data_IF_167475882860
#
_entry.id   IF_167475882860
#
_cell.length_a   1.000
_cell.length_b   1.000
_cell.length_c   1.000
_cell.angle_alpha   90.00
_cell.angle_beta   90.00
_cell.angle_gamma   90.00
#
_symmetry.space_group_name_H-M   'P 1'
#
loop_
_entity.id
_entity.type
_entity.pdbx_description
1 polymer ?
#
# COMPACT_ATOMS: atom_id res chain seq x y z
N UNK A 1 17.29 -26.87 -36.71
CA UNK A 1 17.58 -25.81 -35.59
C UNK A 1 16.72 -24.79 -35.10
N UNK A 2 15.77 -24.31 -36.34
CA UNK A 2 14.71 -23.70 -36.07
C UNK A 2 13.43 -24.16 -35.34
N UNK A 3 13.05 -25.29 -35.19
CA UNK A 3 11.79 -25.88 -34.69
C UNK A 3 11.95 -25.83 -33.31
N UNK A 4 13.64 -26.14 -32.77
CA UNK A 4 13.32 -26.62 -31.23
C UNK A 4 13.39 -24.84 -30.15
N UNK A 5 13.82 -23.52 -31.29
CA UNK A 5 13.75 -21.84 -31.15
C UNK A 5 12.30 -22.14 -30.34
N UNK A 6 11.14 -21.98 -31.50
CA UNK A 6 10.11 -21.68 -31.69
C UNK A 6 9.52 -23.10 -30.28
N UNK A 7 9.46 -24.09 -29.96
CA UNK A 7 9.42 -24.71 -28.76
C UNK A 7 9.57 -24.09 -27.44
N UNK A 8 11.18 -23.51 -27.44
CA UNK A 8 11.25 -23.32 -26.06
C UNK A 8 10.44 -21.59 -25.75
N UNK A 9 10.57 -20.98 -27.01
CA UNK A 9 10.21 -19.34 -26.95
C UNK A 9 8.50 -19.41 -26.19
N UNK A 10 7.40 -20.89 -26.99
CA UNK A 10 6.35 -20.90 -26.65
C UNK A 10 6.58 -21.04 -25.24
N UNK A 11 7.53 -22.05 -24.58
CA UNK A 11 7.20 -22.78 -23.07
C UNK A 11 7.44 -21.34 -22.64
N UNK A 12 8.39 -20.28 -22.56
CA UNK A 12 8.66 -19.12 -22.07
C UNK A 12 7.29 -18.14 -21.94
N UNK A 13 6.85 -18.34 -23.13
CA UNK A 13 5.49 -17.24 -22.61
C UNK A 13 4.44 -17.66 -21.86
N UNK A 14 3.90 -19.60 -22.25
CA UNK A 14 3.25 -19.76 -21.23
C UNK A 14 3.84 -19.94 -19.60
N UNK A 15 5.12 -20.09 -19.34
CA UNK A 15 5.20 -20.16 -17.94
C UNK A 15 5.42 -18.55 -17.10
N UNK A 16 5.46 -17.88 -18.39
CA UNK A 16 4.73 -15.83 -18.18
C UNK A 16 4.10 -15.69 -17.93
N UNK A 17 2.91 -16.52 -18.41
CA UNK A 17 1.72 -16.59 -18.68
C UNK A 17 0.88 -16.52 -17.07
N UNK A 18 1.46 -18.21 -16.74
CA UNK A 18 0.84 -18.70 -15.29
C UNK A 18 1.64 -18.31 -14.61
N UNK A 19 2.73 -17.75 -14.29
CA UNK A 19 3.38 -16.66 -13.13
C UNK A 19 2.74 -15.38 -12.88
N UNK A 20 1.97 -14.80 -14.68
CA UNK A 20 1.25 -13.74 -13.74
C UNK A 20 -0.31 -14.06 -13.40
N UNK A 21 -0.45 -15.32 -14.24
CA UNK A 21 -2.45 -15.40 -13.59
C UNK A 21 -1.97 -16.25 -11.87
N UNK A 22 -1.13 -16.97 -11.43
CA UNK A 22 -1.04 -17.20 -10.33
C UNK A 22 -0.35 -15.84 -8.91
N UNK A 23 -0.36 -14.67 -9.63
CA UNK A 23 -0.51 -13.69 -8.97
C UNK A 23 -1.59 -12.89 -9.25
N UNK A 24 -2.40 -13.35 -10.35
CA UNK A 24 -3.42 -12.62 -10.67
C UNK A 24 -4.52 -13.50 -10.26
N UNK A 25 -4.34 -14.30 -8.90
CA UNK A 25 -5.21 -15.01 -8.14
C UNK A 25 -5.41 -14.79 -6.87
N UNK A 26 -5.17 -12.81 -6.96
CA UNK A 26 -5.73 -12.21 -6.18
C UNK A 26 -6.00 -12.68 -4.77
N UNK A 27 -5.48 -11.52 -4.19
CA UNK A 27 -5.14 -11.19 -2.82
C UNK A 27 -6.99 -10.45 -2.48
N UNK A 28 -8.13 -10.42 -3.45
CA UNK A 28 -9.26 -10.27 -3.23
C UNK A 28 -9.89 -11.39 -2.78
N UNK A 29 -9.32 -12.73 -3.05
CA UNK A 29 -9.75 -13.65 -2.59
C UNK A 29 -9.86 -13.72 -0.57
N UNK A 30 -9.18 -13.00 -0.29
CA UNK A 30 -8.92 -12.99 1.19
C UNK A 30 -9.88 -12.45 1.92
N UNK A 31 -10.32 -10.61 0.92
CA UNK A 31 -11.08 -10.16 2.14
C UNK A 31 -12.17 -10.55 1.14
N UNK A 32 -13.22 -10.62 1.98
CA UNK A 32 -14.55 -11.42 1.82
C UNK A 32 -15.30 -10.05 1.62
N UNK A 33 -16.53 -9.72 1.36
CA UNK A 33 -17.35 -8.48 0.75
C UNK A 33 -17.31 -7.68 1.87
N UNK A 34 -17.91 -8.10 3.28
CA UNK A 34 -17.93 -7.72 4.29
C UNK A 34 -16.27 -6.47 5.01
N UNK A 35 -15.38 -7.39 4.92
CA UNK A 35 -14.30 -6.92 4.89
C UNK A 35 -13.93 -5.56 4.16
N UNK A 36 -14.33 -5.85 2.66
CA UNK A 36 -13.92 -4.26 2.32
C UNK A 36 -14.41 -3.50 2.73
N UNK A 37 -16.27 -3.90 2.89
CA UNK A 37 -17.16 -2.71 3.11
C UNK A 37 -16.62 -2.11 4.80
N UNK A 38 -16.26 -2.66 5.01
CA UNK A 38 -15.64 -2.12 6.36
C UNK A 38 -14.09 -0.82 6.77
N UNK A 39 -13.45 -1.89 5.56
CA UNK A 39 -12.11 -1.02 5.16
C UNK A 39 -12.84 0.41 4.71
N UNK A 40 -13.48 0.26 3.65
CA UNK A 40 -13.94 1.63 2.98
C UNK A 40 -15.15 2.48 4.17
N UNK A 41 -15.77 2.01 5.11
CA UNK A 41 -16.39 2.90 5.77
C UNK A 41 -14.99 3.32 6.41
N UNK A 42 -13.55 2.66 7.31
CA UNK A 42 -12.74 2.76 7.72
C UNK A 42 -12.24 4.24 6.96
N UNK A 43 -11.72 4.42 5.93
CA UNK A 43 -11.18 4.93 5.13
C UNK A 43 -12.14 6.00 4.61
N UNK A 44 -13.44 6.28 4.66
CA UNK A 44 -14.04 7.06 4.35
C UNK A 44 -14.33 8.12 5.89
N UNK A 45 -14.42 7.43 7.16
CA UNK A 45 -14.30 8.19 7.95
C UNK A 45 -12.90 8.98 8.47
N UNK A 46 -11.86 8.21 8.55
CA UNK A 46 -10.35 8.89 8.36
C UNK A 46 -10.50 9.87 7.50
N UNK A 47 -10.69 9.91 6.20
CA UNK A 47 -11.09 11.14 5.34
C UNK A 47 -11.95 12.60 5.83
N UNK A 48 -12.75 12.21 6.34
CA UNK A 48 -13.48 13.00 6.91
C UNK A 48 -12.66 13.18 8.05
N UNK A 49 -12.01 13.11 9.02
CA UNK A 49 -11.58 13.24 10.00
C UNK A 49 -10.16 14.09 9.56
N UNK A 50 -9.48 13.85 8.28
CA UNK A 50 -8.57 14.79 8.09
C UNK A 50 -8.99 15.86 7.83
N UNK A 51 -9.65 15.85 7.07
CA UNK A 51 -10.63 17.35 6.36
C UNK A 51 -11.01 18.27 7.50
N UNK A 52 -11.64 17.46 8.83
CA UNK A 52 -11.97 18.27 9.79
C UNK A 52 -11.47 18.85 11.00
N UNK A 53 -10.21 18.13 10.68
CA UNK A 53 -8.39 18.42 11.24
C UNK A 53 -8.17 19.94 10.91
N UNK A 54 -7.98 20.63 11.82
CA UNK A 54 -7.89 22.61 11.43
C UNK A 54 -6.25 22.08 11.00
N UNK A 55 -5.97 22.00 9.75
CA UNK A 55 -4.62 22.14 8.90
C UNK A 55 -4.30 23.22 8.20
N UNK A 56 -3.51 23.51 8.28
CA UNK A 56 -2.57 24.69 7.27
C UNK A 56 -2.85 24.49 6.09
N UNK A 57 -2.93 23.67 5.79
CA UNK A 57 -2.73 23.03 4.39
C UNK A 57 -3.60 22.82 3.83
N UNK A 58 -4.25 23.28 2.69
CA UNK A 58 -5.15 23.51 1.98
C UNK A 58 -5.64 22.10 1.21
N UNK A 59 -4.24 21.64 0.47
CA UNK A 59 -4.99 20.16 0.10
C UNK A 59 -3.99 19.15 0.64
N UNK A 60 -4.38 18.68 1.66
CA UNK A 60 -3.39 17.56 2.07
C UNK A 60 -3.05 15.88 1.25
N UNK A 61 -1.90 15.66 1.70
CA UNK A 61 -1.19 14.84 0.83
C UNK A 61 -0.88 14.08 1.94
N UNK A 62 -1.54 12.36 1.99
CA UNK A 62 -1.72 11.33 3.05
C UNK A 62 -1.08 9.89 2.41
N UNK A 63 -0.03 9.37 3.52
CA UNK A 63 0.81 8.59 3.19
C UNK A 63 0.12 7.38 4.17
N UNK A 64 0.13 6.18 3.81
CA UNK A 64 -0.68 4.97 3.95
C UNK A 64 0.72 4.08 4.37
N UNK A 65 1.37 3.84 5.45
CA UNK A 65 1.98 2.70 5.77
C UNK A 65 1.83 1.30 6.07
N UNK A 66 2.56 0.22 5.84
CA UNK A 66 2.07 -1.10 6.12
C UNK A 66 1.67 -1.16 7.48
N UNK A 67 0.25 -1.44 8.03
CA UNK A 67 -0.15 -2.15 9.17
C UNK A 67 0.56 -3.91 9.74
N UNK A 68 1.68 -3.32 10.46
CA UNK A 68 2.16 -4.24 10.74
C UNK A 68 1.85 -5.13 12.08
N UNK A 69 1.47 -6.39 11.91
CA UNK A 69 1.19 -7.21 12.87
C UNK A 69 2.06 -7.91 13.74
N UNK A 70 2.12 -7.46 14.87
CA UNK A 70 2.56 -8.38 15.88
C UNK A 70 3.66 -8.82 16.53
N UNK A 71 4.59 -8.97 15.60
CA UNK A 71 6.05 -9.55 15.84
C UNK A 71 6.89 -8.93 14.71
N UNK A 72 8.13 -8.31 15.67
CA UNK A 72 9.43 -8.04 14.91
C UNK A 72 9.93 -8.55 13.56
N UNK A 73 9.49 -7.59 12.92
CA UNK A 73 10.17 -8.17 11.42
C UNK A 73 9.97 -8.46 9.79
N UNK A 74 8.56 -8.26 10.18
CA UNK A 74 7.84 -8.28 8.83
C UNK A 74 6.63 -7.82 8.51
N UNK A 75 5.99 -6.81 7.72
CA UNK A 75 5.15 -6.60 7.39
C UNK A 75 4.20 -7.78 6.78
N UNK A 76 3.15 -8.25 7.53
CA UNK A 76 2.94 -9.48 6.71
C UNK A 76 1.99 -9.29 5.78
N UNK A 77 2.22 -9.87 4.70
CA UNK A 77 1.48 -10.13 3.36
C UNK A 77 -0.38 -9.54 3.41
N UNK A 78 -0.98 -9.95 4.31
CA UNK A 78 -2.20 -8.79 4.86
C UNK A 78 -1.85 -7.69 5.22
N UNK A 79 -1.29 -7.45 5.93
CA UNK A 79 -0.84 -5.89 6.50
C UNK A 79 -0.24 -5.28 5.50
N UNK A 80 0.33 -5.67 4.37
CA UNK A 80 0.94 -4.81 3.21
C UNK A 80 -0.81 -4.56 2.09
N UNK A 81 -1.48 -5.61 2.07
CA UNK A 81 -2.81 -5.44 1.31
C UNK A 81 -3.87 -4.59 2.05
N UNK A 82 -4.05 -4.92 3.08
CA UNK A 82 -4.58 -3.89 3.96
C UNK A 82 -4.34 -2.51 4.25
N UNK A 83 -3.37 -2.33 4.01
CA UNK A 83 -2.63 -0.94 3.42
C UNK A 83 -2.93 -0.79 1.99
N UNK A 84 -2.62 -1.41 0.88
CA UNK A 84 -2.57 -1.07 -0.17
C UNK A 84 -4.23 -0.62 -0.36
N UNK A 85 -5.34 -1.25 0.04
CA UNK A 85 -6.76 -1.46 -0.30
C UNK A 85 -7.44 -0.04 0.75
N UNK A 86 -6.96 -0.08 2.18
CA UNK A 86 -6.73 1.41 2.47
C UNK A 86 -6.63 2.42 1.83
N UNK A 87 -5.28 2.69 1.75
CA UNK A 87 -5.19 3.84 0.46
C UNK A 87 -6.18 3.70 -0.45
N UNK A 88 -6.08 2.81 -1.31
CA UNK A 88 -7.19 2.98 -2.75
C UNK A 88 -8.46 3.34 -2.51
N UNK A 89 -9.07 3.08 -1.07
CA UNK A 89 -10.21 3.17 -0.64
C UNK A 89 -10.25 4.90 -0.11
N UNK A 90 -9.23 5.32 0.66
CA UNK A 90 -8.82 6.63 0.94
C UNK A 90 -8.57 7.95 -0.12
N UNK A 91 -8.28 7.29 -1.06
CA UNK A 91 -7.74 8.09 -2.29
C UNK A 91 -9.12 8.64 -2.82
N UNK A 92 -10.27 7.11 -3.06
CA UNK A 92 -11.20 7.39 -3.20
C UNK A 92 -12.47 8.19 -2.83
N UNK A 93 -12.31 8.31 -1.90
CA UNK A 93 -13.29 9.08 -0.20
C UNK A 93 -13.50 10.29 -0.14
N UNK A 94 -11.99 11.01 -1.06
CA UNK A 94 -11.52 12.54 -1.47
C UNK A 94 -11.71 13.47 -2.19
N UNK A 95 -11.89 13.94 -2.69
CA UNK A 95 -11.61 14.50 -4.26
C UNK A 95 -10.63 15.79 -3.54
N UNK A 96 -10.38 15.96 -2.24
CA UNK A 96 -9.76 17.35 -2.00
C UNK A 96 -8.14 17.11 -1.28
N UNK A 97 -8.15 16.01 -1.42
CA UNK A 97 -7.06 15.35 -0.33
C UNK A 97 -6.34 14.28 -1.42
N UNK A 98 -4.98 14.69 -1.55
CA UNK A 98 -4.11 13.40 -2.11
C UNK A 98 -3.84 12.05 -1.24
N UNK A 99 -3.83 11.29 -2.33
CA UNK A 99 -3.25 10.20 -1.27
C UNK A 99 -1.60 9.88 -2.03
N UNK A 100 -0.93 9.81 -1.57
CA UNK A 100 1.15 9.14 -2.06
C UNK A 100 0.38 7.69 -2.39
N UNK A 101 0.33 7.39 -4.08
CA UNK A 101 0.44 5.99 -4.72
C UNK A 101 1.14 5.37 -3.49
N UNK A 102 0.84 4.19 -3.07
CA UNK A 102 1.25 2.87 -2.49
C UNK A 102 2.84 1.98 -3.08
N UNK A 103 2.77 2.17 -4.40
CA UNK A 103 3.83 2.11 -5.51
C UNK A 103 4.79 2.48 -5.17
N UNK A 104 4.81 4.13 -5.31
CA UNK A 104 6.07 5.12 -4.99
C UNK A 104 6.78 5.04 -3.55
N UNK A 105 5.65 4.21 -3.08
CA UNK A 105 6.12 4.58 -1.37
C UNK A 105 6.72 2.81 -1.09
N UNK A 106 6.39 1.58 -1.84
CA UNK A 106 6.86 0.27 -1.96
C UNK A 106 8.44 0.67 -2.84
N UNK A 107 8.86 1.20 -3.99
CA UNK A 107 9.98 1.48 -4.56
C UNK A 107 10.56 2.21 -3.96
N UNK A 108 10.42 3.70 -3.29
CA UNK A 108 11.22 4.51 -1.84
C UNK A 108 11.52 3.21 -1.25
N UNK A 109 11.11 2.87 -0.46
CA UNK A 109 11.39 1.72 0.81
C UNK A 109 12.41 0.56 -0.09
N UNK A 110 12.82 0.70 -1.22
CA UNK A 110 13.39 -0.65 -1.96
C UNK A 110 14.67 0.14 -2.20
N UNK A 111 14.52 1.41 -2.76
CA UNK A 111 15.50 2.19 -2.74
C UNK A 111 16.86 2.71 -1.93
N UNK A 112 16.17 2.90 -0.89
CA UNK A 112 16.70 3.43 0.38
C UNK A 112 17.12 2.12 1.29
N UNK A 113 17.10 1.18 1.31
CA UNK A 113 17.39 -0.06 2.51
C UNK A 113 16.68 0.17 3.05
N UNK A 114 15.81 0.84 3.45
CA UNK A 114 14.65 1.52 4.70
C UNK A 114 14.30 0.10 5.60
N UNK A 115 14.39 0.46 6.27
CA UNK A 115 14.46 -1.08 7.61
C UNK A 115 12.90 -0.68 7.80
N UNK A 116 12.28 -1.66 8.33
CA UNK A 116 11.12 -1.87 9.35
C UNK A 116 11.36 -1.33 10.92
N UNK A 117 12.68 -1.08 10.75
CA UNK A 117 12.90 -0.18 12.49
C UNK A 117 13.09 1.42 12.17
N UNK A 118 12.78 2.09 10.60
CA UNK A 118 12.70 3.05 10.50
C UNK A 118 11.12 3.68 10.43
N UNK A 119 10.23 2.49 9.77
CA UNK A 119 8.90 2.69 9.79
C UNK A 119 8.29 2.31 11.17
N UNK A 120 8.70 1.96 11.88
CA UNK A 120 8.43 1.69 13.37
C UNK A 120 8.65 2.71 14.10
N UNK A 121 9.66 3.59 13.75
CA UNK A 121 10.42 4.50 14.54
C UNK A 121 9.37 6.19 14.06
N UNK A 122 8.23 6.86 14.96
CA UNK A 122 7.84 8.24 14.79
C UNK A 122 8.48 9.42 13.92
N UNK A 123 9.46 9.71 14.14
CA UNK A 123 10.67 10.49 13.22
C UNK A 123 10.48 10.27 12.03
N UNK A 124 10.91 8.51 11.86
CA UNK A 124 11.56 7.90 10.70
C UNK A 124 10.45 8.09 9.70
N UNK A 125 9.69 7.39 10.01
CA UNK A 125 8.46 7.12 9.23
C UNK A 125 8.02 9.09 9.07
N UNK A 126 7.50 9.68 9.79
CA UNK A 126 7.61 10.66 9.56
C UNK A 126 8.78 11.50 8.48
N UNK A 127 9.66 11.31 8.17
CA UNK A 127 10.71 12.02 7.52
C UNK A 127 10.89 11.22 6.17
N UNK A 128 10.20 9.90 6.49
CA UNK A 128 9.93 9.26 4.65
C UNK A 128 9.08 9.47 4.47
N UNK A 129 7.56 10.28 4.68
CA UNK A 129 6.59 10.88 4.66
C UNK A 129 6.83 11.87 3.73
N UNK A 130 7.45 12.68 4.28
CA UNK A 130 8.05 14.17 4.11
C UNK A 130 8.77 14.22 2.62
N UNK A 131 9.97 13.24 2.49
CA UNK A 131 10.71 12.64 0.82
C UNK A 131 9.69 12.09 -0.08
N UNK A 132 8.58 11.68 0.52
CA UNK A 132 7.31 11.54 -0.56
C UNK A 132 6.66 12.73 -0.76
N UNK A 133 6.37 13.44 -0.19
CA UNK A 133 5.97 14.64 -0.37
C UNK A 133 4.78 14.63 0.68
N UNK A 134 3.98 13.71 1.74
CA UNK A 134 3.31 13.68 2.09
C UNK A 134 3.17 14.71 3.12
N UNK A 135 1.92 15.33 3.39
CA UNK A 135 1.76 16.24 4.95
C UNK A 135 0.97 15.22 5.98
N UNK A 136 0.66 14.52 5.81
CA UNK A 136 0.47 13.54 6.63
C UNK A 136 0.36 12.10 6.56
N UNK A 137 0.48 11.18 7.53
CA UNK A 137 0.67 9.67 7.61
C UNK A 137 -0.57 9.21 8.77
N UNK A 138 -1.02 7.89 7.92
CA UNK A 138 -1.45 7.23 8.68
C UNK A 138 -1.26 5.89 9.03
N UNK A 139 -0.96 5.68 10.16
CA UNK A 139 -0.89 4.25 10.96
C UNK A 139 -1.11 3.89 12.13
N UNK A 140 -1.36 2.69 12.48
CA UNK A 140 -1.59 1.77 13.15
C UNK A 140 -1.54 2.34 14.47
N UNK A 141 -2.92 2.66 15.44
CA UNK A 141 -1.95 3.52 16.87
C UNK A 141 -1.80 2.04 17.33
N UNK A 142 -0.21 2.81 17.99
CA UNK A 142 0.09 1.75 19.21
C UNK A 142 -0.87 1.41 20.50
N UNK A 143 -1.39 0.55 20.74
CA UNK A 143 -2.09 0.57 22.29
C UNK A 143 -1.42 0.42 23.53
#
# INVERSE_FOLDING_TARGET
MQRQLRFAIAAIVVFACLAAYARCQSLDSILNATDKTNLEILATHTAQKIRDADRTEKEPRVLVIDFFLGSPGVSSSLGTLLADRFSESLANSSRKMGTIDRKNFAEYLTQNWTTLEDLKNFPGCRYIGRELGATGIVLRKRV
#
